data_IF_727174522325
#
_entry.id   IF_727174522325
#
_cell.length_a   1.000
_cell.length_b   1.000
_cell.length_c   1.000
_cell.angle_alpha   90.00
_cell.angle_beta   90.00
_cell.angle_gamma   90.00
#
_symmetry.space_group_name_H-M   'P 1'
#
loop_
_entity.id
_entity.type
_entity.pdbx_description
1 polymer ?
#
# COMPACT_ATOMS: atom_id res chain seq x y z
N UNK A 1 12.54 7.92 -1.93
CA UNK A 1 13.38 8.85 -1.01
C UNK A 1 14.93 8.21 -2.17
N UNK A 2 14.84 8.82 -3.07
CA UNK A 2 16.37 8.71 -4.09
C UNK A 2 17.37 9.17 -3.12
N UNK A 3 17.46 8.30 -1.89
CA UNK A 3 19.21 8.52 -1.11
C UNK A 3 20.29 7.06 -1.19
N UNK A 4 20.95 7.04 -1.92
CA UNK A 4 21.57 6.17 -1.73
C UNK A 4 22.75 5.51 -0.52
N UNK A 5 21.87 6.04 0.29
CA UNK A 5 22.30 5.82 2.12
C UNK A 5 21.54 5.40 2.63
N UNK A 6 20.12 4.76 2.23
CA UNK A 6 18.78 4.30 3.06
C UNK A 6 18.81 2.96 3.56
N UNK A 7 19.52 2.73 4.52
CA UNK A 7 19.04 1.11 4.28
C UNK A 7 17.65 0.34 4.77
N UNK A 8 16.63 1.37 5.61
CA UNK A 8 15.43 0.44 5.89
C UNK A 8 14.68 1.74 5.82
N UNK A 9 12.91 1.59 6.00
CA UNK A 9 12.07 2.58 6.81
C UNK A 9 11.83 1.62 7.94
N UNK A 10 11.52 1.92 8.98
CA UNK A 10 11.19 1.79 9.98
C UNK A 10 10.60 1.76 10.92
N UNK A 11 9.65 3.23 10.90
CA UNK A 11 8.64 3.83 10.57
C UNK A 11 7.99 4.94 10.13
N UNK A 12 6.42 4.75 10.20
CA UNK A 12 5.90 5.62 9.75
C UNK A 12 5.27 6.63 10.97
N UNK A 13 4.86 7.88 10.74
CA UNK A 13 4.38 8.48 11.96
C UNK A 13 3.84 9.89 11.98
N UNK A 14 2.63 10.51 12.80
CA UNK A 14 2.76 11.98 12.83
C UNK A 14 2.85 12.53 14.09
N UNK A 15 3.94 13.71 14.03
CA UNK A 15 4.04 14.95 14.95
C UNK A 15 3.65 15.99 14.97
N UNK A 16 2.46 16.25 15.44
CA UNK A 16 1.43 17.65 15.39
C UNK A 16 2.35 18.83 16.26
N UNK A 17 2.74 17.78 17.53
CA UNK A 17 3.15 18.33 18.71
C UNK A 17 4.67 19.74 18.41
N UNK A 18 5.41 18.23 18.31
CA UNK A 18 6.87 19.25 17.79
C UNK A 18 7.28 19.47 16.70
N UNK A 19 6.96 19.34 15.72
CA UNK A 19 7.31 19.23 14.14
C UNK A 19 6.08 20.29 13.36
N UNK A 20 4.50 20.04 13.64
CA UNK A 20 3.64 20.69 12.88
C UNK A 20 3.43 19.85 11.61
N UNK A 21 3.62 18.44 12.07
CA UNK A 21 4.07 17.29 10.65
C UNK A 21 3.09 16.22 11.10
N UNK A 22 1.53 16.71 11.27
CA UNK A 22 0.58 15.40 10.76
C UNK A 22 0.61 14.17 9.80
N UNK A 23 0.76 13.04 10.40
CA UNK A 23 0.35 12.29 8.70
C UNK A 23 -0.55 12.15 8.11
N UNK A 24 -1.13 12.42 7.12
CA UNK A 24 -2.19 12.45 6.10
C UNK A 24 -2.25 11.67 4.94
N UNK A 25 -3.70 10.47 5.48
CA UNK A 25 -3.57 9.45 4.13
C UNK A 25 -5.11 9.74 3.83
N UNK A 26 -5.55 9.88 2.43
CA UNK A 26 -6.81 10.06 1.92
C UNK A 26 -8.02 9.14 2.56
N UNK A 27 -9.01 9.03 2.29
CA UNK A 27 -10.17 8.23 2.46
C UNK A 27 -9.78 7.29 1.91
N UNK A 28 -10.23 5.63 2.03
CA UNK A 28 -10.00 4.85 1.19
C UNK A 28 -10.85 3.43 1.90
N UNK A 29 -10.79 2.43 0.75
CA UNK A 29 -11.86 1.55 1.17
C UNK A 29 -11.47 0.61 1.96
N UNK A 30 -11.88 0.17 3.41
CA UNK A 30 -11.61 -0.66 3.80
C UNK A 30 -12.56 -1.98 4.41
N UNK A 31 -11.67 -2.43 4.44
CA UNK A 31 -13.10 -3.99 4.41
C UNK A 31 -13.21 -4.48 5.97
N UNK A 32 -14.10 -4.69 6.11
CA UNK A 32 -14.35 -4.89 7.58
C UNK A 32 -14.17 -5.98 8.39
N UNK A 33 -13.81 -5.60 9.37
CA UNK A 33 -13.64 -7.06 10.68
C UNK A 33 -12.26 -8.11 10.24
N UNK A 34 -12.52 -9.00 10.24
CA UNK A 34 -11.58 -9.52 10.34
C UNK A 34 -10.66 -10.22 9.48
N UNK A 35 -11.67 -9.69 8.41
CA UNK A 35 -11.38 -10.10 6.61
C UNK A 35 -10.05 -9.19 6.01
N UNK A 36 -10.19 -7.42 6.82
CA UNK A 36 -9.36 -6.64 6.37
C UNK A 36 -7.93 -6.34 7.72
N UNK A 37 -6.78 -5.67 6.80
CA UNK A 37 -6.28 -5.48 8.27
C UNK A 37 -5.91 -3.78 7.63
N UNK A 38 -5.66 -3.14 8.90
CA UNK A 38 -5.11 -1.77 9.26
C UNK A 38 -3.39 -1.39 9.15
N UNK A 39 -2.33 -2.56 9.03
CA UNK A 39 -1.38 -2.44 9.10
C UNK A 39 -0.46 -4.01 7.92
N UNK A 40 0.64 -3.89 7.67
CA UNK A 40 1.05 -5.13 7.16
C UNK A 40 0.52 -5.75 6.09
N UNK A 41 -0.57 -5.51 5.31
CA UNK A 41 -1.29 -6.14 4.22
C UNK A 41 -2.03 -7.05 4.78
N UNK A 42 -2.98 -7.84 3.72
CA UNK A 42 -3.63 -8.69 3.89
C UNK A 42 -2.69 -10.57 3.28
N UNK A 43 -3.34 -11.58 4.37
CA UNK A 43 -2.40 -12.89 3.69
C UNK A 43 -3.22 -13.01 2.77
N UNK A 44 -2.30 -14.49 1.58
CA UNK A 44 -3.07 -14.78 0.63
C UNK A 44 -4.33 -15.71 0.82
N UNK A 45 -4.20 -16.25 2.10
CA UNK A 45 -4.96 -17.06 2.58
C UNK A 45 -6.51 -16.57 3.03
N UNK A 46 -6.52 -15.59 3.23
CA UNK A 46 -7.65 -14.82 3.76
C UNK A 46 -8.12 -14.04 2.41
N UNK A 47 -7.41 -13.61 1.69
CA UNK A 47 -7.93 -13.22 0.58
C UNK A 47 -8.80 -14.39 -0.42
N UNK A 48 -8.13 -15.59 -0.60
CA UNK A 48 -8.91 -17.07 -0.64
C UNK A 48 -10.18 -16.90 -0.06
N UNK A 49 -10.26 -16.76 0.92
CA UNK A 49 -11.73 -16.97 2.23
C UNK A 49 -12.11 -15.52 1.72
N UNK A 50 -11.92 -14.35 1.52
CA UNK A 50 -13.03 -13.08 0.78
C UNK A 50 -12.02 -11.89 0.15
N UNK A 51 -11.98 -12.69 -1.47
CA UNK A 51 -11.39 -12.33 -2.03
C UNK A 51 -11.29 -10.57 -2.73
N UNK A 52 -12.24 -9.79 -1.76
CA UNK A 52 -12.61 -8.46 -1.58
C UNK A 52 -11.59 -7.69 -0.97
N UNK A 53 -10.68 -8.92 0.34
CA UNK A 53 -9.72 -8.59 1.07
C UNK A 53 -8.44 -7.82 0.49
N UNK A 54 -8.23 -8.28 -1.04
CA UNK A 54 -7.06 -8.23 -1.91
C UNK A 54 -7.08 -6.42 -2.23
N UNK A 55 -8.75 -5.65 -2.31
CA UNK A 55 -8.90 -4.43 -2.24
C UNK A 55 -8.33 -3.79 -0.48
N UNK A 56 -8.70 -4.09 0.03
CA UNK A 56 -7.95 -3.69 1.47
C UNK A 56 -7.47 -2.53 1.13
N UNK A 57 -7.24 -1.20 2.39
CA UNK A 57 -6.38 -0.27 2.47
C UNK A 57 -5.29 -0.47 3.87
N UNK A 58 -4.32 -0.27 3.70
CA UNK A 58 -3.66 -0.63 5.11
C UNK A 58 -1.95 0.28 4.91
N UNK A 59 -1.49 0.42 5.99
CA UNK A 59 0.02 0.95 5.88
C UNK A 59 0.77 -0.12 6.62
N UNK A 60 2.20 0.18 6.29
CA UNK A 60 3.19 -1.34 6.78
C UNK A 60 4.80 -0.02 6.41
N UNK A 61 5.34 -1.14 6.86
CA UNK A 61 7.07 -0.26 6.90
C UNK A 61 7.78 -1.47 6.00
N UNK A 62 6.99 -2.26 4.51
CA UNK A 62 7.86 -3.07 4.02
C UNK A 62 7.28 -4.50 4.23
N UNK A 63 6.57 -4.48 4.77
CA UNK A 63 5.22 -6.24 5.10
C UNK A 63 4.48 -6.09 4.35
N UNK A 64 4.13 -6.67 3.57
CA UNK A 64 2.47 -6.71 2.56
C UNK A 64 1.99 -8.56 2.70
N UNK A 65 2.10 -9.71 3.85
CA UNK A 65 2.12 -10.62 3.94
C UNK A 65 0.72 -11.08 4.97
N UNK A 66 0.32 -9.80 5.65
CA UNK A 66 -0.40 -10.10 6.80
C UNK A 66 0.61 -10.10 8.30
N UNK A 67 0.94 -9.89 8.31
CA UNK A 67 2.63 -9.53 9.47
C UNK A 67 2.21 -11.15 10.01
N UNK A 68 2.52 -12.15 9.83
CA UNK A 68 1.94 -13.33 10.47
C UNK A 68 3.18 -14.36 11.66
N UNK A 69 4.30 -12.87 11.63
CA UNK A 69 5.07 -13.19 12.97
C UNK A 69 4.26 -11.73 13.83
N UNK A 70 3.59 -11.08 13.86
CA UNK A 70 3.53 -10.11 14.45
C UNK A 70 4.43 -9.01 14.74
N UNK A 71 5.43 -8.31 13.37
CA UNK A 71 6.67 -7.58 14.07
C UNK A 71 6.24 -6.38 13.95
N UNK A 72 5.26 -6.31 13.13
CA UNK A 72 4.27 -4.42 13.42
C UNK A 72 3.52 -3.78 14.49
N UNK A 73 3.71 -2.84 14.69
CA UNK A 73 2.78 -2.62 15.44
C UNK A 73 2.76 -1.22 15.24
N UNK A 74 1.76 -0.34 16.21
CA UNK A 74 1.21 0.82 15.91
C UNK A 74 0.72 1.24 17.38
N UNK A 75 1.25 2.86 17.56
CA UNK A 75 0.66 3.49 18.67
C UNK A 75 -0.07 4.72 18.46
N UNK A 76 -1.26 5.73 19.06
CA UNK A 76 -2.16 7.08 18.85
C UNK A 76 -2.44 6.52 16.88
N UNK A 77 -2.86 5.78 16.51
CA UNK A 77 -3.08 5.38 15.23
C UNK A 77 -4.68 5.63 15.44
N UNK A 78 -5.65 6.46 14.68
CA UNK A 78 -7.06 6.18 15.04
C UNK A 78 -7.63 5.27 13.96
N UNK A 79 -7.29 3.88 13.39
CA UNK A 79 -7.42 3.33 12.17
C UNK A 79 -9.30 3.10 12.17
N UNK A 80 -9.76 3.16 13.52
CA UNK A 80 -11.22 2.84 13.52
C UNK A 80 -11.82 4.17 12.94
N UNK A 81 -11.01 5.86 12.73
CA UNK A 81 -12.02 7.05 12.08
C UNK A 81 -11.69 6.55 10.17
N UNK A 82 -11.22 5.32 10.36
CA UNK A 82 -10.32 5.65 8.01
C UNK A 82 -11.48 5.10 7.54
N UNK A 83 -12.35 5.54 6.22
CA UNK A 83 -12.44 4.85 5.46
C UNK A 83 -13.05 6.06 4.10
N UNK A 84 -13.97 4.94 3.21
CA UNK A 84 -13.60 5.71 2.44
C UNK A 84 -14.43 7.65 2.33
N UNK A 85 -15.01 7.58 3.67
CA UNK A 85 -15.21 8.88 3.13
C UNK A 85 -14.88 10.34 4.14
N UNK A 86 -13.97 9.09 5.22
CA UNK A 86 -13.10 10.06 6.43
C UNK A 86 -11.81 9.81 5.78
N UNK A 87 -10.66 10.42 6.15
CA UNK A 87 -9.09 10.61 6.04
C UNK A 87 -8.31 10.04 7.15
N UNK A 88 -7.20 9.36 6.98
CA UNK A 88 -6.60 8.77 8.42
C UNK A 88 -5.75 9.95 8.48
N UNK A 89 -6.27 10.37 10.17
CA UNK A 89 -5.10 11.61 10.32
C UNK A 89 -4.33 11.00 11.20
N UNK A 90 -3.08 11.40 11.60
CA UNK A 90 -2.05 10.92 12.72
C UNK A 90 -1.23 12.24 13.18
N UNK A 91 -2.29 12.56 14.04
CA UNK A 91 -1.27 14.34 14.90
C UNK A 91 -0.16 13.73 15.29
N UNK A 92 -0.80 12.70 16.33
CA UNK A 92 0.75 11.98 17.47
C UNK A 92 0.99 10.58 17.48
N UNK A 93 1.52 9.85 16.38
CA UNK A 93 1.16 8.47 16.41
C UNK A 93 2.49 7.86 15.36
N UNK A 94 1.97 6.85 15.79
CA UNK A 94 3.34 5.99 14.52
C UNK A 94 2.40 4.26 14.14
N UNK A 95 3.09 3.85 13.46
CA UNK A 95 3.31 2.35 13.10
C UNK A 95 4.79 2.17 12.49
N UNK A 96 5.63 1.05 12.96
CA UNK A 96 6.66 0.72 12.64
C UNK A 96 6.53 -0.74 13.13
N UNK A 97 8.03 -1.12 12.84
CA UNK A 97 8.79 -2.59 12.97
C UNK A 97 9.30 -2.60 14.22
N UNK A 98 8.83 -3.69 15.25
CA UNK A 98 9.61 -3.72 16.50
C UNK A 98 10.83 -3.75 17.10
N UNK A 99 11.53 -4.55 15.58
CA UNK A 99 13.41 -4.75 15.96
C UNK A 99 13.34 -4.14 14.57
N UNK A 100 13.94 -3.09 14.15
CA UNK A 100 14.24 -2.35 12.79
C UNK A 100 15.75 -3.30 11.74
N UNK A 101 16.54 -3.96 13.00
CA UNK A 101 17.52 -4.93 12.16
C UNK A 101 16.55 -6.09 11.30
N UNK A 102 15.65 -6.16 11.56
CA UNK A 102 14.93 -7.65 10.88
C UNK A 102 14.27 -7.28 9.58
N UNK A 103 14.36 -5.81 9.16
CA UNK A 103 13.89 -5.38 7.46
C UNK A 103 15.66 -5.44 6.89
N UNK A 104 15.26 -6.45 5.98
CA UNK A 104 16.30 -6.31 5.06
C UNK A 104 15.29 -6.28 3.97
N UNK A 105 15.70 -4.90 3.68
CA UNK A 105 14.89 -4.80 2.01
C UNK A 105 15.78 -5.08 1.11
N UNK A 106 15.58 -5.87 0.10
CA UNK A 106 16.51 -5.85 -0.88
C UNK A 106 15.98 -5.03 -2.06
N UNK A 107 16.25 -3.81 -2.35
CA UNK A 107 16.34 -2.72 -3.70
C UNK A 107 16.20 -1.92 -2.88
N UNK A 108 16.13 -1.14 -4.26
CA UNK A 108 15.71 0.75 -4.10
C UNK A 108 13.82 1.29 -3.68
N UNK A 109 12.89 -0.08 -3.25
CA UNK A 109 11.94 0.40 -3.60
C UNK A 109 11.19 -0.16 -2.24
N UNK A 110 10.49 0.32 -1.48
CA UNK A 110 10.08 0.31 -0.18
C UNK A 110 8.66 0.36 -0.19
N UNK A 111 7.43 -0.20 -0.07
CA UNK A 111 6.09 -0.48 -0.07
C UNK A 111 5.42 0.10 1.42
N UNK A 112 5.22 0.96 1.37
CA UNK A 112 4.45 1.91 2.60
C UNK A 112 3.23 1.69 2.49
N UNK A 113 2.38 0.96 2.00
CA UNK A 113 1.04 0.85 1.96
C UNK A 113 0.30 0.62 0.83
N UNK A 114 -0.86 0.30 0.79
CA UNK A 114 -2.27 0.46 -0.50
C UNK A 114 -3.19 0.84 -0.28
N UNK A 115 -3.51 1.29 -0.96
CA UNK A 115 -4.60 2.40 -0.66
C UNK A 115 -5.79 2.42 -1.94
N UNK A 116 -7.31 1.94 -1.94
CA UNK A 116 -7.92 1.52 -2.73
C UNK A 116 -9.24 2.75 -2.59
N UNK A 117 -9.16 3.58 -3.77
CA UNK A 117 -9.64 4.50 -3.84
C UNK A 117 -10.96 4.45 -5.27
N UNK A 118 -11.78 5.62 -5.35
CA UNK A 118 -12.52 5.70 -6.58
C UNK A 118 -11.52 6.17 -7.85
N UNK A 119 -11.56 5.25 -8.83
CA UNK A 119 -11.53 6.26 -9.78
C UNK A 119 -10.71 7.01 -10.72
N UNK A 120 -12.10 8.34 -10.27
CA UNK A 120 -11.65 9.82 -10.73
C UNK A 120 -11.51 10.44 -9.81
N UNK A 121 -11.12 9.93 -8.28
CA UNK A 121 -10.43 10.82 -7.42
C UNK A 121 -8.70 11.38 -7.38
N UNK A 122 -7.85 12.48 -7.22
CA UNK A 122 -7.00 12.81 -7.31
C UNK A 122 -7.37 13.38 -5.63
N UNK A 123 -5.89 13.05 -5.21
CA UNK A 123 -5.74 13.01 -3.56
C UNK A 123 -4.12 13.19 -3.09
N UNK A 124 -3.94 13.88 -2.39
CA UNK A 124 -2.41 13.85 -1.76
C UNK A 124 -2.24 13.51 -0.36
N UNK A 125 -1.56 12.35 -0.28
CA UNK A 125 -1.21 11.79 0.95
C UNK A 125 0.06 12.05 1.53
N UNK A 126 0.30 12.82 2.65
CA UNK A 126 1.17 13.44 3.64
C UNK A 126 2.10 11.94 4.60
N UNK A 127 3.42 11.79 4.21
CA UNK A 127 3.78 11.12 5.39
C UNK A 127 5.27 11.59 6.37
N UNK A 128 5.79 11.11 7.54
CA UNK A 128 6.57 11.46 7.93
C UNK A 128 7.14 10.16 8.17
N UNK A 129 8.48 9.78 7.51
CA UNK A 129 9.33 8.42 7.74
C UNK A 129 10.85 8.69 8.21
N UNK A 130 10.67 7.45 9.44
CA UNK A 130 12.16 7.45 9.93
C UNK A 130 12.51 5.98 9.63
N UNK A 131 13.98 5.90 9.27
CA UNK A 131 15.18 4.78 8.78
C UNK A 131 16.09 4.48 9.11
N UNK A 132 16.98 3.57 8.89
CA UNK A 132 18.26 2.91 9.15
C UNK A 132 18.99 3.82 8.10
N UNK A 133 20.36 4.05 7.89
CA UNK A 133 21.10 4.70 6.70
C UNK A 133 22.20 2.93 6.82
N UNK A 134 22.60 3.59 5.58
CA UNK A 134 23.71 1.95 5.26
C UNK A 134 24.56 2.25 6.37
N UNK A 135 25.36 3.29 6.79
CA UNK A 135 26.10 3.62 7.73
C UNK A 135 26.18 2.58 9.04
N UNK A 136 26.78 1.16 9.05
CA UNK A 136 26.39 1.06 10.40
C UNK A 136 27.90 1.76 11.47
N UNK A 137 28.39 2.09 11.36
CA UNK A 137 29.79 2.49 12.02
C UNK A 137 29.70 4.59 12.16
N UNK A 138 28.27 5.09 11.72
CA UNK A 138 28.76 6.44 11.32
C UNK A 138 27.75 6.84 12.57
N UNK A 139 27.87 8.10 13.50
CA UNK A 139 27.59 8.80 14.60
C UNK A 139 25.90 9.05 14.15
N UNK A 140 25.59 9.16 12.88
CA UNK A 140 24.09 9.51 13.10
C UNK A 140 23.51 7.84 12.04
N UNK A 141 23.12 6.85 12.24
CA UNK A 141 22.79 5.58 11.99
C UNK A 141 21.38 5.95 11.79
N UNK A 142 20.67 7.08 12.10
CA UNK A 142 18.85 6.72 11.48
C UNK A 142 19.13 8.38 10.14
N UNK A 143 18.17 8.28 9.89
CA UNK A 143 17.48 9.35 9.09
C UNK A 143 15.94 9.44 9.18
N UNK A 144 15.10 10.50 9.18
CA UNK A 144 14.03 11.01 9.54
C UNK A 144 13.87 12.26 7.91
N UNK A 145 12.59 11.65 7.96
CA UNK A 145 12.38 12.99 6.15
C UNK A 145 10.74 13.40 6.72
N UNK A 146 10.45 14.75 6.96
CA UNK A 146 8.83 15.24 7.28
C UNK A 146 8.16 15.35 6.30
N UNK A 147 7.37 15.85 6.11
CA UNK A 147 6.30 16.03 5.22
C UNK A 147 6.28 15.37 3.49
N UNK A 148 6.91 14.34 3.61
CA UNK A 148 6.79 13.74 2.12
C UNK A 148 4.80 13.54 1.76
N UNK A 149 5.17 14.07 0.13
CA UNK A 149 3.91 14.73 -0.45
C UNK A 149 3.95 13.57 -1.29
N UNK A 150 3.56 12.58 -1.70
CA UNK A 150 2.55 11.54 -2.82
C UNK A 150 1.19 12.24 -3.63
N UNK A 151 1.26 12.25 -4.15
CA UNK A 151 -0.10 13.04 -5.65
C UNK A 151 -0.54 11.37 -6.24
N UNK A 152 -1.34 11.09 -6.05
CA UNK A 152 -2.28 10.23 -5.50
C UNK A 152 -2.86 10.42 -7.00
N UNK A 153 -2.93 10.66 -8.46
CA UNK A 153 -3.76 10.58 -9.26
C UNK A 153 -4.41 9.72 -10.14
N UNK A 154 -5.65 10.40 -10.55
CA UNK A 154 -6.25 9.22 -11.34
C UNK A 154 -5.64 8.44 -12.32
N UNK A 155 -5.21 6.99 -12.45
CA UNK A 155 -4.09 6.27 -14.09
C UNK A 155 -4.76 6.99 -15.10
N UNK A 156 -3.60 7.49 -15.96
CA UNK A 156 -3.85 7.90 -17.16
C UNK A 156 -4.73 7.06 -17.78
N UNK A 157 -5.76 7.65 -18.47
CA UNK A 157 -7.15 7.00 -19.13
C UNK A 157 -6.40 5.28 -19.44
N UNK A 158 -6.34 4.52 -19.16
CA UNK A 158 -6.02 3.47 -20.23
C UNK A 158 -7.00 3.75 -21.51
N UNK A 159 -7.03 3.68 -22.49
CA UNK A 159 -7.86 3.23 -23.47
C UNK A 159 -8.71 2.77 -23.44
N UNK A 160 -10.36 2.31 -23.30
CA UNK A 160 -11.14 1.51 -22.95
C UNK A 160 -11.02 0.87 -23.87
N UNK A 161 -10.77 0.68 -25.10
CA UNK A 161 -10.71 0.07 -26.33
C UNK A 161 -9.23 -0.89 -25.75
N UNK A 162 -8.34 -1.00 -25.18
CA UNK A 162 -7.69 -1.68 -25.10
C UNK A 162 -7.83 -2.73 -23.56
N UNK A 163 -8.82 -2.71 -22.92
CA UNK A 163 -9.45 -3.59 -21.90
C UNK A 163 -10.24 -4.66 -22.31
N UNK A 164 -10.04 -5.66 -22.59
CA UNK A 164 -11.21 -7.02 -22.86
C UNK A 164 -12.34 -7.31 -22.32
N UNK A 165 -12.96 -7.35 -22.73
CA UNK A 165 -14.85 -7.05 -22.10
C UNK A 165 -14.68 -8.38 -21.46
N UNK A 166 -14.30 -9.33 -21.22
CA UNK A 166 -14.31 -10.72 -20.50
C UNK A 166 -13.63 -10.62 -19.23
N UNK A 167 -12.58 -9.30 -18.95
CA UNK A 167 -11.73 -8.88 -18.08
C UNK A 167 -12.19 -8.77 -16.72
N UNK A 168 -11.76 -9.19 -15.79
CA UNK A 168 -12.66 -9.03 -14.49
C UNK A 168 -11.51 -7.98 -13.80
N UNK A 169 -9.90 -8.46 -13.57
CA UNK A 169 -9.43 -7.74 -13.07
C UNK A 169 -8.10 -7.18 -14.15
N UNK A 170 -7.86 -5.81 -14.28
CA UNK A 170 -6.90 -5.69 -14.93
C UNK A 170 -5.61 -4.92 -13.92
N UNK A 171 -4.47 -5.53 -14.56
CA UNK A 171 -3.27 -4.44 -14.08
C UNK A 171 -3.10 -3.45 -15.05
N UNK A 172 -2.97 -2.10 -14.59
CA UNK A 172 -2.49 -1.10 -15.29
C UNK A 172 -0.71 -0.87 -15.32
N UNK A 173 -0.16 -1.56 -14.74
CA UNK A 173 1.44 -1.54 -14.97
C UNK A 173 1.50 -1.38 -13.13
N UNK A 174 0.90 -0.76 -12.50
CA UNK A 174 1.14 -0.70 -11.15
C UNK A 174 0.12 -1.04 -10.40
N UNK A 175 -0.91 -0.69 -10.68
CA UNK A 175 -2.03 -0.74 -9.68
C UNK A 175 -3.18 -2.09 -10.06
N UNK A 176 -3.84 -2.45 -9.18
CA UNK A 176 -4.96 -4.07 -9.91
C UNK A 176 -6.37 -3.14 -9.92
N UNK A 177 -7.10 -3.34 -10.46
CA UNK A 177 -8.52 -2.72 -10.66
C UNK A 177 -9.59 -3.94 -11.01
N UNK A 178 -10.53 -3.29 -10.45
CA UNK A 178 -11.97 -4.21 -10.74
C UNK A 178 -12.62 -3.71 -12.47
N UNK A 179 -12.83 -4.95 -13.06
CA UNK A 179 -13.28 -4.34 -14.38
C UNK A 179 -14.83 -4.69 -14.28
N UNK A 180 -15.75 -4.38 -14.95
CA UNK A 180 -17.12 -4.86 -15.37
C UNK A 180 -17.16 -4.11 -16.96
N UNK A 181 -17.81 -4.98 -17.81
CA UNK A 181 -17.85 -5.05 -19.01
C UNK A 181 -17.28 -3.48 -19.58
N UNK A 182 -15.44 -4.06 -19.82
CA UNK A 182 -14.38 -3.38 -20.21
C UNK A 182 -14.26 -2.21 -19.65
N UNK A 183 -14.78 -1.90 -18.30
CA UNK A 183 -14.76 -0.47 -17.90
C UNK A 183 -13.90 -0.37 -16.83
N UNK A 184 -12.96 0.29 -16.48
CA UNK A 184 -12.79 0.23 -14.63
C UNK A 184 -13.30 0.64 -13.63
N UNK A 185 -13.47 -0.27 -12.15
CA UNK A 185 -13.97 0.01 -11.29
C UNK A 185 -13.33 0.46 -10.45
N UNK A 186 -12.95 -0.14 -8.92
CA UNK A 186 -12.03 0.28 -8.19
C UNK A 186 -11.01 -0.26 -8.37
N UNK A 187 -9.68 1.05 -8.40
CA UNK A 187 -8.42 0.88 -8.26
C UNK A 187 -7.56 0.31 -6.94
N UNK A 188 -6.57 -0.39 -6.58
CA UNK A 188 -5.59 -0.19 -5.62
C UNK A 188 -4.81 0.49 -6.24
N UNK A 189 -4.02 1.51 -5.02
CA UNK A 189 -3.20 2.73 -5.43
C UNK A 189 -1.69 2.26 -4.73
N UNK A 190 -1.12 1.47 -5.13
CA UNK A 190 0.29 1.31 -4.65
C UNK A 190 0.76 2.46 -5.14
N UNK A 191 2.34 3.17 -4.60
CA UNK A 191 3.44 3.73 -4.91
C UNK A 191 4.28 2.63 -5.76
N UNK A 192 4.59 2.91 -7.32
CA UNK A 192 5.12 2.31 -8.00
C UNK A 192 6.40 3.37 -8.16
N UNK A 193 7.52 2.98 -8.29
CA UNK A 193 8.43 3.50 -8.83
C UNK A 193 9.06 3.00 -10.39
N UNK A 194 8.46 2.35 -11.24
CA UNK A 194 8.12 1.12 -12.44
C UNK A 194 7.34 0.92 -12.53
N UNK A 195 6.39 1.52 -13.99
CA UNK A 195 4.98 0.96 -14.25
C UNK A 195 5.35 -0.36 -14.94
N UNK A 196 4.75 -1.44 -15.25
CA UNK A 196 4.87 -2.26 -15.91
C UNK A 196 3.85 -2.44 -16.97
N UNK A 197 3.85 -3.48 -17.89
CA UNK A 197 3.11 -3.36 -18.94
C UNK A 197 1.66 -3.75 -18.32
N UNK A 198 0.78 -2.92 -19.06
CA UNK A 198 -0.64 -3.38 -18.50
C UNK A 198 -1.23 -4.59 -19.20
N UNK A 199 -1.95 -5.23 -18.41
CA UNK A 199 -2.71 -6.70 -18.96
C UNK A 199 -3.69 -7.33 -18.13
N UNK A 200 -4.65 -8.11 -18.49
CA UNK A 200 -5.55 -8.49 -17.79
C UNK A 200 -5.14 -9.71 -16.70
N UNK A 201 -5.17 -9.98 -15.37
CA UNK A 201 -5.12 -10.73 -14.38
C UNK A 201 -6.39 -12.08 -14.43
N UNK A 202 -7.50 -11.42 -14.58
CA UNK A 202 -8.41 -12.61 -14.42
C UNK A 202 -9.59 -12.23 -15.72
N UNK A 203 -10.15 -13.53 -16.17
CA UNK A 203 -11.10 -13.31 -17.66
C UNK A 203 -11.87 -14.06 -17.54
N UNK A 204 -13.30 -13.83 -17.32
CA UNK A 204 -14.51 -14.80 -16.89
C UNK A 204 -14.37 -16.00 -17.82
N UNK A 205 -14.47 -17.02 -17.58
CA UNK A 205 -14.90 -18.22 -17.95
C UNK A 205 -13.29 -19.20 -18.23
N UNK A 206 -12.28 -18.76 -17.62
CA UNK A 206 -11.02 -19.73 -17.26
C UNK A 206 -11.27 -20.42 -15.95
N UNK A 207 -12.05 -21.48 -15.79
CA UNK A 207 -11.96 -22.98 -14.91
C UNK A 207 -10.82 -22.91 -15.50
N UNK A 208 -9.87 -23.37 -14.62
CA UNK A 208 -8.52 -23.61 -14.39
C UNK A 208 -8.15 -25.33 -15.07
N UNK A 209 -7.90 -25.18 -16.45
CA UNK A 209 -7.48 -26.45 -16.96
C UNK A 209 -6.35 -27.15 -16.06
N UNK A 210 -6.97 -27.78 -15.70
CA UNK A 210 -6.64 -29.23 -14.96
C UNK A 210 -5.40 -30.01 -15.45
N UNK A 211 -4.10 -29.40 -15.16
CA UNK A 211 -3.02 -29.86 -15.54
C UNK A 211 -2.40 -31.32 -15.81
N UNK A 212 -2.86 -32.09 -16.51
CA UNK A 212 -2.54 -33.97 -16.57
C UNK A 212 -1.39 -34.30 -16.37
N UNK A 213 -0.73 -34.55 -15.09
CA UNK A 213 0.72 -34.44 -14.78
C UNK A 213 1.50 -35.59 -16.02
N UNK A 214 2.28 -35.03 -15.99
CA UNK A 214 3.46 -36.42 -16.23
C UNK A 214 5.00 -35.76 -15.69
#
# INVERSE_FOLDING_TARGET
>A
VKNSNVHNIYALFGDSNENNSPMIIPPAFQVNGIFGSNIGGVSQDMINIHPDSRYDSWLTVGMTDGDPENKLANIGVPFETWNEETPLVIDNGAIFIMDPEEIIVSGDEYIIGQLTIPNDTSETMIINAQGKTQCYRCEESTWTELNIQFDINPPSLVDPNTIPEDCKLWYDGCNTCSVLNGVLGRCTRMMCFREDNPHCLDFDGLDDPISPGH
#
